data_IF_333082902301
#
_entry.id   IF_333082902301
#
_cell.length_a   1.000
_cell.length_b   1.000
_cell.length_c   1.000
_cell.angle_alpha   90.00
_cell.angle_beta   90.00
_cell.angle_gamma   90.00
#
_symmetry.space_group_name_H-M   'P 1'
#
loop_
_entity.id
_entity.type
_entity.pdbx_description
1 polymer ?
#
# COMPACT_ATOMS: atom_id res chain seq x y z
N UNK A 1 20.01 -15.81 3.27
CA UNK A 1 19.69 -14.22 2.69
C UNK A 1 18.67 -14.46 1.82
N UNK A 2 17.58 -13.67 1.86
CA UNK A 2 16.37 -13.81 0.34
C UNK A 2 16.70 -12.39 -0.34
N UNK A 3 18.23 -12.86 -1.01
CA UNK A 3 18.39 -12.07 -2.37
C UNK A 3 17.12 -12.01 -3.52
N UNK A 4 17.40 -10.77 -4.10
CA UNK A 4 16.17 -10.75 -5.42
C UNK A 4 14.97 -10.71 -4.93
N UNK A 5 14.13 -11.11 -4.02
CA UNK A 5 12.87 -11.70 -4.09
C UNK A 5 12.04 -9.84 -3.74
N UNK A 6 11.77 -9.79 -4.76
CA UNK A 6 10.68 -8.30 -4.89
C UNK A 6 8.74 -8.87 -4.56
N UNK A 7 8.57 -7.69 -3.91
CA UNK A 7 7.35 -8.22 -3.30
C UNK A 7 6.88 -8.39 -1.79
N UNK A 8 6.30 -7.38 -1.37
CA UNK A 8 5.75 -7.35 0.35
C UNK A 8 4.54 -8.60 0.25
N UNK A 9 5.42 -9.61 1.24
CA UNK A 9 4.17 -11.00 1.64
C UNK A 9 3.15 -10.28 2.32
N UNK A 10 3.16 -9.10 3.27
CA UNK A 10 1.92 -8.90 3.91
C UNK A 10 1.29 -9.60 4.88
N UNK A 11 2.43 -10.52 5.43
CA UNK A 11 1.91 -11.46 6.86
C UNK A 11 0.88 -12.69 5.89
N UNK A 12 0.87 -12.99 4.56
CA UNK A 12 -0.57 -14.16 3.90
C UNK A 12 0.46 -14.75 3.17
N UNK A 13 -0.23 -15.78 3.00
CA UNK A 13 -0.09 -17.25 1.65
C UNK A 13 -0.25 -15.89 0.19
N UNK A 14 0.09 -16.59 -0.64
CA UNK A 14 -0.17 -16.52 -1.85
C UNK A 14 -1.24 -16.22 -2.48
N UNK A 15 -1.76 -16.92 -2.28
CA UNK A 15 -2.82 -17.05 -2.80
C UNK A 15 -3.97 -15.95 -2.09
N UNK A 16 -4.10 -16.03 -1.06
CA UNK A 16 -4.63 -15.46 -0.06
C UNK A 16 -4.13 -13.60 -0.31
N UNK A 17 -2.99 -13.66 -0.41
CA UNK A 17 -2.61 -12.27 -0.83
C UNK A 17 -2.50 -11.75 -1.98
N UNK A 18 -2.95 -12.63 -3.43
CA UNK A 18 -3.02 -11.93 -4.66
C UNK A 18 -4.99 -11.54 -4.45
N UNK A 19 -5.86 -12.39 -3.77
CA UNK A 19 -7.43 -12.55 -3.65
C UNK A 19 -7.19 -10.85 -2.89
N UNK A 20 -6.53 -10.55 -1.92
CA UNK A 20 -6.60 -9.30 -1.24
C UNK A 20 -6.12 -7.88 -1.75
N UNK A 21 -5.19 -8.28 -2.66
CA UNK A 21 -4.86 -7.13 -3.62
C UNK A 21 -5.99 -6.58 -4.39
N UNK A 22 -6.47 -7.63 -4.94
CA UNK A 22 -7.85 -7.96 -5.89
C UNK A 22 -8.43 -6.99 -5.18
N UNK A 23 -9.19 -7.41 -4.09
CA UNK A 23 -10.59 -7.03 -3.37
C UNK A 23 -9.87 -5.97 -3.29
N UNK A 24 -8.90 -5.25 -2.79
CA UNK A 24 -8.35 -3.72 -2.48
C UNK A 24 -8.57 -2.62 -3.67
N UNK A 25 -8.01 -3.21 -4.92
CA UNK A 25 -7.72 -2.64 -6.11
C UNK A 25 -9.43 -2.46 -6.78
N UNK A 26 -10.36 -3.45 -6.89
CA UNK A 26 -11.64 -3.27 -6.89
C UNK A 26 -12.28 -2.33 -6.07
N UNK A 27 -11.97 -1.93 -4.66
CA UNK A 27 -12.55 -1.48 -4.19
C UNK A 27 -11.99 0.30 -3.84
N UNK A 28 -10.96 0.38 -4.58
CA UNK A 28 -9.66 1.51 -5.26
C UNK A 28 -10.20 1.96 -6.38
N UNK A 29 -10.63 1.09 -7.43
CA UNK A 29 -11.51 1.58 -8.74
C UNK A 29 -13.06 2.17 -8.01
N UNK A 30 -13.72 1.54 -7.64
CA UNK A 30 -15.28 1.79 -7.20
C UNK A 30 -14.97 3.33 -6.21
N UNK A 31 -14.43 3.15 -5.48
CA UNK A 31 -14.39 4.48 -3.77
C UNK A 31 -13.42 5.72 -4.47
N UNK A 32 -12.65 5.67 -5.32
CA UNK A 32 -11.53 6.32 -5.71
C UNK A 32 -10.45 6.63 -5.30
N UNK A 33 -10.84 6.54 -3.31
CA UNK A 33 -10.10 6.71 -2.42
C UNK A 33 -10.61 5.68 -1.50
N UNK A 34 -9.61 4.81 -0.78
CA UNK A 34 -9.48 3.66 0.35
C UNK A 34 -8.24 4.30 1.65
N UNK A 35 -9.10 3.37 2.95
CA UNK A 35 -7.98 3.71 3.62
C UNK A 35 -7.64 2.39 4.35
N UNK A 36 -6.00 2.09 4.45
CA UNK A 36 -5.94 0.90 4.51
C UNK A 36 -4.79 0.80 5.30
N UNK A 37 -3.67 -0.30 5.68
CA UNK A 37 -2.66 -0.69 6.77
C UNK A 37 -1.78 -0.14 5.76
N UNK A 38 -0.44 0.94 5.88
CA UNK A 38 0.51 1.28 5.37
C UNK A 38 1.45 -0.18 4.00
N UNK A 39 1.12 -1.34 5.36
CA UNK A 39 1.60 -2.56 4.51
C UNK A 39 1.03 -2.79 2.98
N UNK A 40 -0.29 -3.15 3.32
CA UNK A 40 -0.83 -3.32 2.31
C UNK A 40 -1.06 -2.40 1.35
N UNK A 41 -1.06 -0.66 2.36
CA UNK A 41 -1.09 0.46 0.25
C UNK A 41 -0.03 0.47 -0.57
N UNK A 42 1.36 0.13 0.19
CA UNK A 42 2.86 0.08 -1.03
C UNK A 42 2.78 -1.30 -1.79
N UNK A 43 2.10 -2.18 -0.77
CA UNK A 43 2.27 -3.78 -2.16
C UNK A 43 0.71 -3.77 -3.35
N UNK A 44 0.10 -2.61 -2.80
CA UNK A 44 -1.21 -1.95 -3.64
C UNK A 44 -1.00 -1.46 -4.79
N UNK A 45 0.10 -0.43 -4.88
CA UNK A 45 0.64 0.34 -6.16
C UNK A 45 1.25 -0.75 -6.63
N UNK A 46 2.36 -1.56 -7.00
CA UNK A 46 2.79 -1.89 -8.01
C UNK A 46 1.93 -3.03 -8.61
N UNK A 47 0.50 -3.27 -8.18
CA UNK A 47 -0.21 -4.41 -8.43
C UNK A 47 -1.31 -3.39 -9.57
N UNK A 48 -1.62 -2.05 -8.47
CA UNK A 48 -2.99 -1.37 -9.14
C UNK A 48 -2.23 -0.15 -11.13
N UNK A 49 -0.89 0.14 -10.18
CA UNK A 49 -0.25 1.20 -11.35
C UNK A 49 -0.11 0.52 -12.73
N UNK A 50 -0.26 -0.41 -12.84
CA UNK A 50 0.06 -1.35 -14.72
C UNK A 50 -1.21 -1.86 -15.17
N UNK A 51 -2.55 -1.71 -14.03
CA UNK A 51 -3.64 -2.01 -14.36
C UNK A 51 -4.37 -1.02 -15.43
N UNK A 52 -4.17 0.35 -14.70
CA UNK A 52 -4.34 2.10 -14.46
C UNK A 52 -3.63 2.21 -16.18
N UNK A 53 -2.56 2.05 -16.22
CA UNK A 53 -1.18 1.96 -18.13
C UNK A 53 -2.26 0.64 -18.68
N UNK A 54 -2.57 -0.16 -18.36
CA UNK A 54 -3.59 -0.50 -19.68
C UNK A 54 -4.33 -0.38 -20.19
N UNK A 55 -5.58 0.30 -19.39
CA UNK A 55 -6.78 0.99 -19.05
C UNK A 55 -6.83 2.17 -19.90
N UNK A 56 -6.00 2.69 -20.25
CA UNK A 56 -5.86 4.27 -21.14
C UNK A 56 -5.89 3.62 -22.70
N UNK A 57 -6.07 2.88 -22.89
CA UNK A 57 -6.01 1.89 -24.52
C UNK A 57 -7.35 1.26 -24.53
N UNK A 58 -8.23 1.68 -24.96
CA UNK A 58 -9.27 0.54 -24.65
C UNK A 58 -9.20 -0.62 -25.50
N UNK A 59 -9.11 -1.41 -25.57
CA UNK A 59 -8.85 -2.62 -26.29
C UNK A 59 -9.73 -3.80 -25.80
N UNK A 60 -9.68 -4.72 -26.47
CA UNK A 60 -10.26 -6.09 -26.17
C UNK A 60 -9.60 -6.84 -25.79
N UNK A 61 -8.44 -7.13 -26.36
CA UNK A 61 -6.92 -7.41 -25.18
C UNK A 61 -7.08 -6.99 -24.00
N UNK A 62 -6.96 -5.37 -24.06
CA UNK A 62 -6.73 -4.91 -22.72
C UNK A 62 -7.27 -5.65 -21.26
N UNK A 63 -8.95 -5.08 -21.88
CA UNK A 63 -10.57 -5.74 -20.84
C UNK A 63 -9.98 -6.46 -20.51
N UNK A 64 -9.78 -8.02 -21.39
CA UNK A 64 -9.59 -9.33 -20.92
C UNK A 64 -8.13 -9.47 -20.26
N UNK A 65 -6.86 -8.60 -20.62
CA UNK A 65 -5.94 -9.09 -19.30
C UNK A 65 -6.20 -8.23 -17.72
N UNK A 66 -6.78 -7.32 -17.94
CA UNK A 66 -7.43 -6.95 -16.68
C UNK A 66 -8.66 -7.19 -15.69
N UNK A 67 -8.89 -8.10 -16.51
CA UNK A 67 -10.18 -8.91 -16.12
C UNK A 67 -9.78 -9.98 -15.22
N UNK A 68 -8.17 -10.71 -15.72
CA UNK A 68 -7.64 -11.69 -14.88
C UNK A 68 -7.19 -11.17 -13.99
N UNK A 69 -6.95 -9.98 -13.38
CA UNK A 69 -6.68 -9.52 -12.17
C UNK A 69 -7.81 -9.16 -11.37
N UNK A 70 -8.34 -8.90 -11.89
CA UNK A 70 -10.00 -8.04 -10.95
C UNK A 70 -10.64 -8.45 -10.53
N UNK A 71 -11.11 -9.56 -11.87
CA UNK A 71 -12.46 -10.23 -12.22
C UNK A 71 -13.50 -9.60 -11.48
N UNK A 72 -14.08 -8.73 -11.91
CA UNK A 72 -15.32 -7.64 -11.68
C UNK A 72 -15.16 -7.33 -12.64
N UNK A 73 -16.71 -7.24 -13.39
CA UNK A 73 -17.01 -6.30 -14.89
C UNK A 73 -17.32 -4.89 -14.08
N UNK A 74 -17.96 -4.67 -13.41
CA UNK A 74 -17.97 -3.65 -12.81
C UNK A 74 -16.96 -2.71 -12.65
N UNK A 75 -15.47 -3.15 -11.99
CA UNK A 75 -14.78 -2.61 -11.46
C UNK A 75 -13.69 -1.95 -13.18
N UNK A 76 -14.46 -2.97 -14.38
CA UNK A 76 -13.65 -2.97 -15.29
C UNK A 76 -14.07 -2.09 -16.40
N UNK A 77 -15.61 -2.13 -16.17
CA UNK A 77 -16.38 -0.78 -16.49
C UNK A 77 -15.45 -0.02 -16.36
N UNK A 78 -15.85 0.89 -15.19
CA UNK A 78 -15.24 2.14 -14.54
C UNK A 78 -13.96 2.39 -14.63
N UNK A 79 -13.27 1.40 -14.67
CA UNK A 79 -11.95 1.47 -14.48
C UNK A 79 -11.54 1.99 -16.24
N UNK A 80 -11.92 1.53 -17.08
CA UNK A 80 -12.13 2.26 -18.67
C UNK A 80 -12.64 3.18 -18.94
N UNK A 81 -14.17 3.12 -18.51
CA UNK A 81 -14.74 4.48 -18.68
C UNK A 81 -14.31 6.04 -17.97
N UNK A 82 -14.95 6.40 -16.67
CA UNK A 82 -14.55 7.04 -15.81
C UNK A 82 -12.94 7.33 -15.59
N UNK A 83 -12.15 6.32 -14.91
CA UNK A 83 -11.03 6.71 -14.56
C UNK A 83 -9.97 6.86 -15.83
N UNK A 84 -10.17 5.96 -16.64
CA UNK A 84 -9.20 6.34 -18.18
C UNK A 84 -9.02 7.50 -18.59
N UNK A 85 -10.31 8.20 -18.72
CA UNK A 85 -10.43 9.57 -19.49
C UNK A 85 -9.63 10.00 -18.44
N UNK A 86 -10.30 10.40 -16.77
CA UNK A 86 -9.54 11.12 -15.91
C UNK A 86 -8.21 11.36 -16.19
N UNK A 87 -7.41 10.29 -16.11
CA UNK A 87 -6.32 9.78 -16.05
C UNK A 87 -5.24 10.69 -17.19
N UNK A 88 -5.89 10.55 -18.54
CA UNK A 88 -5.30 10.69 -19.29
C UNK A 88 -4.32 10.75 -19.87
N UNK A 89 -3.18 11.69 -20.07
CA UNK A 89 -1.82 11.61 -20.72
C UNK A 89 -0.57 11.39 -19.76
N UNK A 90 -1.29 11.52 -17.95
CA UNK A 90 -0.19 10.78 -16.84
C UNK A 90 1.20 10.43 -17.19
N UNK A 91 1.82 10.35 -17.31
CA UNK A 91 2.93 9.20 -17.55
C UNK A 91 3.45 8.60 -16.41
N UNK A 92 2.72 8.41 -14.63
CA UNK A 92 3.19 7.30 -14.27
C UNK A 92 2.34 7.73 -12.57
N UNK A 93 2.65 6.92 -12.08
CA UNK A 93 1.87 7.66 -10.69
C UNK A 93 0.92 7.85 -10.66
N UNK A 94 -0.40 6.89 -10.60
CA UNK A 94 -1.61 7.07 -10.55
C UNK A 94 -2.27 7.14 -9.43
N UNK A 95 -1.46 6.60 -8.37
CA UNK A 95 -2.15 6.59 -7.03
C UNK A 95 -0.76 7.73 -5.81
N UNK A 96 -1.91 7.50 -5.09
CA UNK A 96 -1.04 8.77 -3.77
C UNK A 96 -1.51 7.44 -2.36
N UNK A 97 -0.25 7.69 -1.63
CA UNK A 97 -0.66 6.98 -0.39
C UNK A 97 -0.28 8.45 0.31
N UNK A 98 -0.99 8.39 1.52
CA UNK A 98 -0.99 9.18 2.27
C UNK A 98 -1.16 8.60 4.07
N UNK A 99 0.07 8.81 4.96
CA UNK A 99 -0.14 8.48 6.38
C UNK A 99 -1.03 8.91 7.05
N UNK A 100 -1.71 8.30 7.91
CA UNK A 100 -3.23 8.98 8.40
C UNK A 100 -2.94 9.03 10.40
N UNK A 101 -1.63 8.13 10.11
CA UNK A 101 -1.80 7.60 11.71
C UNK A 101 -1.67 6.60 12.53
N UNK A 102 -1.49 5.78 13.43
CA UNK A 102 -2.15 4.26 13.84
C UNK A 102 -3.06 4.31 14.39
N UNK A 103 -3.43 3.07 14.26
CA UNK A 103 -4.98 2.40 14.46
C UNK A 103 -5.15 2.35 16.14
N UNK A 104 -6.04 2.98 16.28
CA UNK A 104 -6.32 2.07 17.86
C UNK A 104 -6.39 0.65 18.15
N UNK A 105 -5.74 0.23 19.49
CA UNK A 105 -6.12 -1.33 19.74
C UNK A 105 -4.86 -2.37 19.41
N UNK A 106 -4.53 -2.09 17.78
CA UNK A 106 -3.04 -2.91 16.91
C UNK A 106 -2.01 -2.19 16.78
N UNK A 107 -1.97 -0.73 17.19
CA UNK A 107 -0.99 -0.16 16.65
C UNK A 107 -0.56 -0.11 15.11
N UNK A 108 -0.95 -0.46 14.41
CA UNK A 108 -1.20 -0.28 13.14
C UNK A 108 -1.04 1.04 12.58
N UNK A 109 0.11 1.31 11.17
CA UNK A 109 0.05 2.50 10.45
C UNK A 109 -0.98 2.53 9.70
N UNK A 110 -1.98 3.44 9.67
CA UNK A 110 -2.67 3.24 8.68
C UNK A 110 -2.21 4.33 7.55
N UNK A 111 -2.82 4.47 5.93
CA UNK A 111 -2.55 5.29 5.12
C UNK A 111 -4.29 5.05 4.51
N UNK A 112 -4.60 6.14 3.81
CA UNK A 112 -4.83 6.56 2.82
C UNK A 112 -4.35 6.14 1.50
N UNK A 113 -4.83 5.62 0.30
CA UNK A 113 -4.33 5.44 -0.77
C UNK A 113 -5.85 5.73 -1.67
N UNK A 114 -5.29 6.54 -2.56
CA UNK A 114 -6.39 7.73 -3.64
C UNK A 114 -5.80 7.55 -4.86
N UNK A 115 -6.39 7.92 -6.22
CA UNK A 115 -6.35 8.11 -7.40
C UNK A 115 -5.93 9.86 -7.32
N UNK A 116 -4.92 10.06 -7.93
CA UNK A 116 -4.54 11.32 -7.70
C UNK A 116 -5.59 12.39 -8.68
N UNK A 117 -6.00 12.10 -9.60
CA UNK A 117 -6.36 12.67 -10.63
C UNK A 117 -8.36 13.16 -10.04
N UNK A 118 -8.36 12.38 -9.25
CA UNK A 118 -9.82 12.68 -8.18
C UNK A 118 -10.00 13.39 -7.27
N UNK A 119 -8.40 14.23 -6.72
CA UNK A 119 -8.72 15.23 -5.58
C UNK A 119 -9.48 16.33 -5.76
N UNK A 120 -10.23 17.17 -5.09
CA UNK A 120 -10.57 18.04 -5.87
C UNK A 120 -10.28 19.15 -5.07
N UNK A 121 -9.51 19.04 -4.07
CA UNK A 121 -8.39 20.09 -3.65
C UNK A 121 -7.40 20.75 -4.79
N UNK A 122 -7.45 21.89 -5.06
CA UNK A 122 -6.49 22.53 -5.85
C UNK A 122 -5.28 22.13 -5.20
N UNK A 123 -3.92 21.95 -6.07
CA UNK A 123 -2.54 21.93 -5.83
C UNK A 123 -2.34 23.25 -5.45
N UNK A 124 -2.04 24.13 -3.92
CA UNK A 124 -1.84 24.92 -3.63
C UNK A 124 -0.39 24.54 -4.18
N UNK A 125 -0.08 26.48 -5.13
CA UNK A 125 1.47 26.05 -5.64
C UNK A 125 2.08 26.60 -4.91
N UNK A 126 2.62 25.99 -4.49
CA UNK A 126 4.30 25.91 -3.59
C UNK A 126 5.22 25.92 -4.79
N UNK A 127 5.90 26.87 -5.50
CA UNK A 127 6.25 27.18 -6.34
C UNK A 127 7.24 26.35 -7.48
N UNK A 128 7.28 26.24 -8.60
CA UNK A 128 8.00 25.00 -9.27
C UNK A 128 9.52 25.34 -9.05
N UNK A 129 9.88 23.85 -8.09
CA UNK A 129 11.30 23.79 -8.10
C UNK A 129 11.74 23.01 -9.07
N UNK A 130 12.44 23.10 -9.78
CA UNK A 130 13.15 22.91 -11.07
C UNK A 130 13.65 21.09 -10.60
N UNK A 131 13.26 20.43 -12.35
CA UNK A 131 13.82 18.95 -12.62
C UNK A 131 15.55 19.55 -11.62
N UNK A 132 16.07 19.28 -10.54
CA UNK A 132 17.18 19.14 -9.97
C UNK A 132 17.65 17.76 -10.25
N UNK A 133 18.48 17.59 -11.67
CA UNK A 133 18.58 16.41 -11.81
C UNK A 133 19.82 15.40 -10.72
N UNK A 134 19.60 14.48 -10.63
CA UNK A 134 20.35 13.73 -9.62
C UNK A 134 22.26 13.97 -10.10
N UNK A 135 22.91 14.73 -10.58
CA UNK A 135 24.40 14.78 -11.31
C UNK A 135 25.10 13.42 -10.58
N UNK A 136 24.82 12.10 -10.93
CA UNK A 136 25.63 11.12 -10.64
C UNK A 136 26.83 11.45 -10.66
N UNK A 137 27.72 11.55 -9.29
CA UNK A 137 29.17 11.72 -9.20
C UNK A 137 29.91 11.09 -10.39
N UNK A 138 30.58 11.41 -11.73
CA UNK A 138 31.40 10.95 -12.43
C UNK A 138 32.89 11.13 -11.52
N UNK A 139 32.99 10.37 -10.38
CA UNK A 139 34.25 10.03 -10.07
C UNK A 139 35.30 9.25 -11.20
N UNK A 140 35.75 9.51 -11.76
CA UNK A 140 36.59 8.54 -12.47
C UNK A 140 37.72 9.62 -13.08
N UNK A 141 38.98 9.50 -12.23
CA UNK A 141 40.36 9.72 -13.15
C UNK A 141 41.15 11.02 -12.61
N UNK A 142 41.75 10.74 -11.55
CA UNK A 142 43.64 11.47 -11.82
C UNK A 142 44.31 10.58 -10.79
N UNK A 143 45.62 9.37 -10.95
CA UNK A 143 46.85 10.05 -11.11
C UNK A 143 47.24 9.63 -9.84
N UNK A 144 47.95 8.39 -9.22
CA UNK A 144 49.36 8.42 -9.85
C UNK A 144 50.22 8.48 -8.68
N UNK A 145 50.83 7.85 -8.11
CA UNK A 145 52.43 8.27 -7.40
C UNK A 145 52.49 6.90 -6.70
N UNK A 146 53.20 5.75 -6.84
CA UNK A 146 53.97 4.69 -6.24
C UNK A 146 55.33 5.43 -5.40
N UNK A 147 54.89 4.56 -4.72
CA UNK A 147 56.33 4.62 -3.82
C UNK A 147 56.12 3.43 -2.48
N UNK A 148 57.03 2.26 -2.50
CA UNK A 148 56.84 1.46 -1.59
C UNK A 148 57.82 1.96 0.16
N UNK A 149 57.34 1.00 0.40
CA UNK A 149 58.24 0.27 1.88
C UNK A 149 57.51 -0.59 3.08
N UNK A 150 57.42 -1.85 3.13
CA UNK A 150 58.06 -2.69 4.55
C UNK A 150 57.08 -2.48 5.91
N UNK A 151 56.45 -3.52 6.10
CA UNK A 151 56.37 -4.36 6.96
C UNK A 151 56.38 -3.56 8.87
N UNK A 152 55.54 -4.71 9.37
CA UNK A 152 55.91 -4.96 10.63
C UNK A 152 55.50 -3.69 12.11
N UNK A 153 55.18 -4.05 13.30
CA UNK A 153 54.51 -5.11 14.11
C UNK A 153 53.50 -5.50 15.38
N UNK A 154 52.75 -6.13 15.92
CA UNK A 154 53.02 -6.40 17.00
C UNK A 154 51.54 -5.40 17.60
N UNK A 155 50.26 -6.17 18.66
CA UNK A 155 50.19 -6.06 20.19
C UNK A 155 49.28 -4.87 20.47
N UNK A 156 48.15 -4.79 21.73
CA UNK A 156 47.33 -6.24 22.47
C UNK A 156 46.68 -5.00 23.37
N UNK A 157 45.53 -5.86 23.39
CA UNK A 157 44.79 -5.44 24.95
C UNK A 157 43.87 -3.77 24.90
N UNK A 158 42.94 -3.62 25.76
CA UNK A 158 42.02 -4.62 26.52
C UNK A 158 40.73 -3.93 26.44
N UNK A 159 39.85 -4.74 27.10
CA UNK A 159 38.67 -4.24 28.30
C UNK A 159 38.25 -3.22 28.26
N UNK A 160 36.76 -3.19 28.86
CA UNK A 160 35.80 -3.72 29.43
C UNK A 160 34.46 -3.08 29.92
N UNK A 161 33.35 -3.54 29.87
CA UNK A 161 32.65 -3.25 30.73
C UNK A 161 31.62 -1.59 30.83
N UNK A 162 30.31 -1.62 31.35
CA UNK A 162 29.45 -2.82 31.51
C UNK A 162 27.55 -1.83 31.73
N UNK A 163 26.97 -2.68 31.64
CA UNK A 163 25.65 -2.87 32.17
C UNK A 163 24.98 -1.80 32.93
N UNK A 164 23.83 -0.91 33.22
CA UNK A 164 23.31 -1.13 34.20
C UNK A 164 20.97 -0.85 33.53
N UNK A 165 20.96 -2.35 34.41
CA UNK A 165 19.62 -2.75 34.65
C UNK A 165 18.97 -2.21 35.67
N UNK A 166 17.58 -2.02 35.61
CA UNK A 166 16.40 -1.94 36.89
C UNK A 166 15.84 -0.10 36.93
N UNK A 167 14.43 -0.22 36.96
CA UNK A 167 14.05 -1.52 37.92
C UNK A 167 12.32 -0.27 37.99
N UNK A 168 11.55 -1.56 38.11
CA UNK A 168 10.54 -1.63 38.63
C UNK A 168 8.98 -0.89 38.55
N UNK A 169 7.91 -1.54 38.40
CA UNK A 169 7.00 -2.13 38.96
C UNK A 169 5.77 -1.84 39.55
N UNK A 170 4.83 -0.96 39.17
CA UNK A 170 3.19 -1.88 39.37
C UNK A 170 2.51 -1.19 40.32
N UNK A 171 1.24 -1.27 41.00
CA UNK A 171 0.12 -2.33 39.97
C UNK A 171 -1.37 -1.39 40.23
N UNK A 172 -2.48 -2.35 40.11
CA UNK A 172 -4.08 -2.25 40.18
C UNK A 172 -4.46 -1.39 39.87
N UNK A 173 -5.74 -1.82 39.16
CA UNK A 173 -6.89 -2.70 40.29
C UNK A 173 -7.88 -3.01 38.73
N UNK A 174 -8.79 -3.97 38.25
CA UNK A 174 -10.28 -4.44 38.84
C UNK A 174 -11.42 -3.86 37.70
N UNK A 175 -11.85 -4.55 36.94
CA UNK A 175 -13.14 -5.17 37.31
C UNK A 175 -14.72 -4.52 37.22
N UNK A 176 -15.64 -4.60 36.23
CA UNK A 176 -16.21 -6.24 35.63
C UNK A 176 -17.36 -5.64 35.06
N UNK A 177 -18.06 -6.68 34.24
CA UNK A 177 -19.53 -6.93 33.73
C UNK A 177 -20.46 -5.73 32.99
N UNK A 178 -20.97 -5.75 32.33
CA UNK A 178 -21.80 -6.87 31.40
C UNK A 178 -23.03 -6.76 31.68
N UNK A 179 -23.96 -6.46 30.03
CA UNK A 179 -25.41 -6.48 30.14
C UNK A 179 -25.25 -6.71 28.60
N UNK A 180 -26.27 -7.70 27.81
CA UNK A 180 -27.22 -8.42 26.98
C UNK A 180 -28.40 -8.05 27.58
N UNK A 181 -29.92 -8.30 26.67
CA UNK A 181 -29.85 -8.98 25.16
C UNK A 181 -31.25 -7.68 25.21
N UNK A 182 -31.46 -7.64 23.31
CA UNK A 182 -32.61 -7.53 23.35
C UNK A 182 -33.26 -8.10 21.87
N UNK A 183 -34.05 -9.30 21.86
CA UNK A 183 -35.12 -9.95 21.33
C UNK A 183 -36.12 -8.50 21.66
N UNK A 184 -37.22 -8.31 20.52
CA UNK A 184 -38.04 -9.71 20.01
C UNK A 184 -38.65 -8.85 19.38
N UNK A 185 -39.54 -9.32 17.91
CA UNK A 185 -40.83 -9.57 17.49
C UNK A 185 -41.40 -8.36 16.46
N UNK A 186 -41.79 -9.37 15.15
CA UNK A 186 -42.87 -9.01 14.89
C UNK A 186 -42.98 -8.86 13.20
N UNK A 187 -43.58 -9.74 12.12
CA UNK A 187 -44.07 -10.61 11.80
C UNK A 187 -45.53 -9.73 10.95
N UNK A 188 -45.36 -10.07 9.41
CA UNK A 188 -47.04 -10.03 8.76
C UNK A 188 -46.11 -11.04 7.25
N UNK A 189 -45.93 -11.91 6.95
CA UNK A 189 -47.25 -12.77 6.09
C UNK A 189 -48.19 -12.49 5.56
N UNK A 190 -47.89 -13.05 4.33
CA UNK A 190 -49.50 -13.04 3.75
C UNK A 190 -49.55 -14.17 2.37
N UNK A 191 -49.89 -15.08 2.32
CA UNK A 191 -50.14 -16.24 0.60
C UNK A 191 -51.26 -15.96 -0.23
N UNK A 192 -50.87 -16.38 -1.41
CA UNK A 192 -51.92 -16.74 -1.94
C UNK A 192 -52.08 -15.54 -3.03
N UNK A 193 -52.72 -16.05 -4.46
CA UNK A 193 -52.84 -16.72 -5.04
C UNK A 193 -52.86 -16.81 -6.65
N UNK A 194 -52.84 -17.70 -6.96
CA UNK A 194 -53.15 -18.22 -8.94
C UNK A 194 -53.53 -16.83 -9.57
N UNK A 195 -52.70 -17.14 -10.86
CA UNK A 195 -53.93 -17.37 -12.14
C UNK A 195 -52.97 -17.63 -13.76
N UNK A 196 -53.13 -18.48 -14.28
CA UNK A 196 -53.08 -18.79 -16.04
C UNK A 196 -52.45 -18.41 -16.91
N UNK A 197 -51.73 -18.51 -17.28
CA UNK A 197 -51.53 -18.90 -19.06
C UNK A 197 -50.15 -19.34 -19.55
#
# INVERSE_FOLDING_TARGET
>A
MRHRKKGKKIGRTSSHRERTLQALSNALIENKRITTTVAKAKALRPFVEPLITRAKEDTQHNRRQVFRHLQSNDAVGELFDEVSERVGDRPGGYTRIIKLGQRSGDGAELAMVELVDYNDVPPTDTGGGGSGGTRRGSGKGRRDSSTESQEQDTETTDSSDTENTADTKVPSAESSEGDEDAEVADEESLEETDDET
#
